data_IF_600317897572
#
_entry.id   IF_600317897572
#
_cell.length_a   1.000
_cell.length_b   1.000
_cell.length_c   1.000
_cell.angle_alpha   90.00
_cell.angle_beta   90.00
_cell.angle_gamma   90.00
#
_symmetry.space_group_name_H-M   'P 1'
#
loop_
_entity.id
_entity.type
_entity.pdbx_description
1 polymer ?
#
# COMPACT_ATOMS: atom_id res chain seq x y z
N UNK A 1 3.32 -4.75 -1.01
CA UNK A 1 2.33 -5.16 -0.32
C UNK A 1 1.33 -4.32 -1.42
N UNK A 2 -0.67 -4.68 -1.18
CA UNK A 2 -1.51 -4.50 -1.78
C UNK A 2 -2.52 -4.56 -0.94
N UNK A 3 -3.63 -3.44 -0.70
CA UNK A 3 -4.72 -3.79 0.25
C UNK A 3 -5.71 -3.34 -0.54
N UNK A 4 -6.62 -4.50 -0.85
CA UNK A 4 -7.87 -4.12 -1.80
C UNK A 4 -7.83 -4.81 -3.17
N UNK A 5 -8.92 -5.80 -3.55
CA UNK A 5 -8.21 -6.52 -5.26
C UNK A 5 -9.86 -6.25 -5.67
N UNK A 6 -10.63 -6.17 -5.08
CA UNK A 6 -12.40 -5.86 -5.23
C UNK A 6 -12.24 -4.57 -6.09
N UNK A 7 -12.90 -4.26 -6.79
CA UNK A 7 -12.99 -3.01 -7.23
C UNK A 7 -13.80 -1.79 -6.79
N UNK A 8 -14.37 -2.45 -5.49
CA UNK A 8 -15.62 -1.24 -4.35
C UNK A 8 -15.27 -2.46 -3.32
N UNK A 9 -15.71 -1.71 -1.75
CA UNK A 9 -15.81 -2.39 -0.75
C UNK A 9 -16.89 -3.15 -0.89
N UNK A 10 -17.13 -4.75 0.00
CA UNK A 10 -18.10 -5.27 0.60
C UNK A 10 -18.91 -6.19 -0.62
N UNK A 11 -18.20 -6.49 -2.02
CA UNK A 11 -17.70 -7.31 -2.85
C UNK A 11 -16.70 -8.11 -3.18
N UNK A 12 -16.48 -9.35 -3.52
CA UNK A 12 -15.51 -10.25 -4.42
C UNK A 12 -15.22 -9.65 -5.48
N UNK A 13 -16.38 -9.37 -6.40
CA UNK A 13 -16.10 -8.48 -8.09
C UNK A 13 -15.11 -7.90 -8.03
N UNK A 14 -14.32 -8.38 -8.99
CA UNK A 14 -12.87 -8.30 -9.63
C UNK A 14 -12.89 -7.80 -11.22
N UNK A 15 -14.04 -8.17 -12.18
CA UNK A 15 -14.27 -8.01 -13.23
C UNK A 15 -13.36 -6.24 -13.92
N UNK A 16 -13.83 -5.50 -13.12
CA UNK A 16 -13.50 -4.28 -14.28
C UNK A 16 -12.65 -3.82 -12.41
N UNK A 17 -11.82 -4.33 -11.77
CA UNK A 17 -10.93 -3.70 -10.50
C UNK A 17 -9.95 -3.07 -11.10
N UNK A 18 -9.41 -1.60 -10.33
CA UNK A 18 -8.30 -1.39 -10.62
C UNK A 18 -7.14 -2.15 -10.10
N UNK A 19 -7.22 -2.72 -8.97
CA UNK A 19 -6.38 -3.52 -8.88
C UNK A 19 -5.66 -4.69 -10.21
N UNK A 20 -6.47 -5.37 -10.98
CA UNK A 20 -6.01 -6.26 -11.80
C UNK A 20 -4.80 -5.31 -12.36
N UNK A 21 -5.02 -3.84 -13.23
CA UNK A 21 -4.37 -3.53 -14.18
C UNK A 21 -3.00 -3.14 -13.19
N UNK A 22 -3.44 -2.28 -12.17
CA UNK A 22 -2.32 -2.16 -11.16
C UNK A 22 -1.37 -3.63 -10.63
N UNK A 23 -1.71 -4.57 -10.57
CA UNK A 23 -0.65 -6.06 -10.20
C UNK A 23 -0.24 -6.41 -12.05
N UNK A 24 -0.57 -6.22 -13.14
CA UNK A 24 -0.32 -6.63 -14.46
C UNK A 24 0.62 -5.37 -14.68
N UNK A 25 0.64 -4.24 -14.32
CA UNK A 25 1.76 -3.24 -14.60
C UNK A 25 2.81 -3.44 -13.72
N UNK A 26 2.26 -4.18 -12.39
CA UNK A 26 3.11 -3.92 -11.55
C UNK A 26 4.67 -5.31 -11.58
N UNK A 27 3.63 -6.20 -12.03
CA UNK A 27 4.64 -7.13 -12.69
C UNK A 27 5.08 -7.42 -13.74
N UNK A 28 4.83 -6.11 -14.55
CA UNK A 28 5.38 -6.02 -16.26
C UNK A 28 6.90 -5.59 -15.75
N UNK A 29 6.81 -4.82 -14.83
CA UNK A 29 7.94 -3.52 -14.31
C UNK A 29 8.75 -4.64 -13.15
N UNK A 30 8.80 -6.10 -13.20
CA UNK A 30 9.30 -7.46 -12.52
C UNK A 30 9.65 -7.34 -10.84
N UNK A 31 8.23 -6.27 -10.46
CA UNK A 31 7.82 -6.57 -8.50
C UNK A 31 7.06 -8.01 -8.61
N UNK A 32 7.20 -8.27 -7.83
CA UNK A 32 6.37 -8.92 -6.40
C UNK A 32 5.41 -7.97 -5.80
N UNK A 33 4.23 -8.94 -5.73
CA UNK A 33 3.44 -8.17 -4.67
C UNK A 33 2.26 -9.04 -4.58
N UNK A 34 2.47 -9.33 -2.62
CA UNK A 34 2.19 -9.65 -0.99
C UNK A 34 0.56 -8.75 -1.70
N UNK A 35 -0.21 -9.81 -1.42
CA UNK A 35 -1.92 -9.19 -1.82
C UNK A 35 -2.77 -9.61 -0.77
N UNK A 36 -3.81 -9.06 -0.18
CA UNK A 36 -4.91 -9.27 0.74
C UNK A 36 -6.27 -8.72 0.29
N UNK A 37 -7.20 -9.23 0.24
CA UNK A 37 -8.70 -8.45 0.19
C UNK A 37 -9.43 -9.18 1.27
N UNK A 38 -10.43 -8.97 1.82
CA UNK A 38 -11.25 -9.50 2.71
C UNK A 38 -12.50 -10.63 2.10
N UNK A 39 -12.57 -10.31 0.65
CA UNK A 39 -13.19 -11.12 -0.23
C UNK A 39 -13.24 -11.70 -0.84
N UNK A 40 -12.03 -11.16 -1.65
CA UNK A 40 -11.78 -10.96 -3.22
C UNK A 40 -10.43 -11.87 -3.28
N UNK A 41 -9.86 -12.46 -2.54
CA UNK A 41 -8.64 -13.14 -2.70
C UNK A 41 -9.05 -14.39 -3.32
N UNK A 42 -10.05 -15.23 -3.08
CA UNK A 42 -10.59 -16.58 -3.79
C UNK A 42 -10.61 -16.19 -5.15
N UNK A 43 -11.34 -14.99 -5.16
CA UNK A 43 -11.55 -14.76 -6.80
C UNK A 43 -10.23 -14.06 -7.52
N UNK A 44 -9.25 -13.41 -6.89
CA UNK A 44 -8.08 -13.19 -6.78
C UNK A 44 -7.17 -14.45 -7.54
N UNK A 45 -7.33 -15.34 -6.22
CA UNK A 45 -6.54 -16.63 -6.75
C UNK A 45 -7.25 -17.22 -8.14
N UNK A 46 -8.60 -17.54 -8.37
CA UNK A 46 -8.88 -17.85 -9.54
C UNK A 46 -8.32 -16.92 -11.01
N UNK A 47 -8.20 -15.81 -10.73
CA UNK A 47 -7.59 -15.27 -11.61
C UNK A 47 -6.68 -15.60 -12.22
N UNK A 48 -5.44 -15.55 -11.06
CA UNK A 48 -4.08 -15.18 -10.80
C UNK A 48 -2.94 -16.23 -10.24
N UNK A 49 -3.63 -16.99 -9.60
CA UNK A 49 -2.87 -18.14 -8.76
C UNK A 49 -2.13 -18.49 -8.84
N UNK A 50 -1.72 -19.00 -9.98
CA UNK A 50 -0.73 -19.55 -10.58
C UNK A 50 0.84 -18.51 -11.23
N UNK A 51 0.19 -17.07 -10.83
CA UNK A 51 1.27 -16.14 -11.29
C UNK A 51 2.33 -16.21 -10.45
N UNK A 52 3.64 -16.02 -10.52
CA UNK A 52 4.82 -16.42 -9.79
C UNK A 52 4.95 -15.23 -9.17
N UNK A 53 4.72 -13.93 -9.31
CA UNK A 53 4.71 -12.60 -9.09
C UNK A 53 3.31 -12.28 -8.04
N UNK A 54 2.04 -13.29 -7.96
CA UNK A 54 1.04 -12.98 -6.23
C UNK A 54 1.72 -13.74 -5.23
N UNK A 55 1.11 -13.60 -4.32
CA UNK A 55 1.31 -14.13 -3.26
C UNK A 55 0.22 -13.50 -2.31
N UNK A 56 -1.06 -14.41 -2.37
CA UNK A 56 -1.76 -14.15 -1.42
C UNK A 56 -2.13 -14.29 -0.25
N UNK A 57 -2.56 -13.11 0.86
CA UNK A 57 -1.95 -13.41 2.34
C UNK A 57 -3.58 -13.34 2.54
N UNK A 58 -3.18 -14.05 4.07
CA UNK A 58 -4.83 -14.49 4.87
C UNK A 58 -5.09 -12.94 5.35
N UNK A 59 -4.10 -12.20 6.10
CA UNK A 59 -4.81 -10.85 7.12
C UNK A 59 -3.39 -9.94 6.15
N UNK A 60 -4.11 -8.63 6.39
CA UNK A 60 -4.05 -7.42 5.74
C UNK A 60 -2.18 -6.97 6.33
N UNK A 61 -1.86 -7.47 7.49
CA UNK A 61 -0.63 -7.66 8.18
C UNK A 61 0.25 -8.21 7.29
N UNK A 62 0.26 -9.85 7.50
CA UNK A 62 0.52 -10.03 6.05
C UNK A 62 1.62 -9.82 5.00
N UNK A 63 0.54 -9.55 4.31
CA UNK A 63 0.80 -8.56 2.95
C UNK A 63 1.90 -7.61 3.21
N UNK A 64 2.27 -7.13 4.36
CA UNK A 64 3.00 -5.99 4.87
C UNK A 64 4.36 -6.76 4.55
N UNK A 65 4.70 -8.02 5.87
CA UNK A 65 5.82 -8.12 5.66
C UNK A 65 6.69 -8.30 5.11
N UNK A 66 7.85 -7.45 4.95
CA UNK A 66 9.02 -6.95 3.95
C UNK A 66 8.98 -6.37 2.82
N UNK A 67 7.69 -6.07 2.41
CA UNK A 67 7.32 -5.44 1.26
C UNK A 67 8.00 -4.00 1.30
N UNK A 68 8.29 -3.31 0.14
CA UNK A 68 8.86 -1.85 -0.04
C UNK A 68 8.52 -1.38 0.45
N UNK A 69 7.01 -0.72 -0.03
CA UNK A 69 5.83 -0.12 0.25
C UNK A 69 4.55 -1.13 0.39
N UNK A 70 3.34 -0.02 0.87
CA UNK A 70 1.98 -0.37 0.69
C UNK A 70 1.72 0.43 -0.30
N UNK A 71 0.87 0.06 -0.75
CA UNK A 71 -0.32 0.24 -1.81
C UNK A 71 -2.09 0.28 -1.58
N UNK A 72 -2.93 1.35 -1.78
CA UNK A 72 -4.49 0.78 -1.21
C UNK A 72 -5.05 1.03 -2.51
N UNK A 73 -5.83 0.13 -2.73
CA UNK A 73 -6.59 0.38 -4.12
C UNK A 73 -8.24 -0.17 -3.74
N UNK A 74 -8.80 -0.04 -1.95
CA UNK A 74 -10.03 -0.32 -2.24
C UNK A 74 -10.22 0.04 -0.89
N UNK A 75 -11.44 0.89 -0.36
CA UNK A 75 -11.75 1.61 0.74
C UNK A 75 -11.95 0.71 1.86
N UNK A 76 -11.86 -0.30 1.88
CA UNK A 76 -12.01 -1.34 2.66
C UNK A 76 -12.17 -0.64 4.31
N UNK A 77 -12.96 -0.87 5.37
CA UNK A 77 -13.11 -0.28 6.41
C UNK A 77 -12.02 -0.86 7.43
N UNK A 78 -11.81 -2.24 6.95
CA UNK A 78 -10.26 -2.50 7.98
C UNK A 78 -9.29 -1.90 7.99
N UNK A 79 -9.25 -1.16 6.59
CA UNK A 79 -7.58 -0.33 6.20
C UNK A 79 -7.54 1.20 6.91
N UNK A 80 -8.83 1.26 7.14
CA UNK A 80 -8.86 2.79 7.64
C UNK A 80 -8.26 3.20 8.87
N UNK A 81 -8.04 2.41 9.68
CA UNK A 81 -7.46 2.48 11.14
C UNK A 81 -6.04 1.44 11.73
N UNK A 82 -5.30 1.64 10.50
CA UNK A 82 -4.59 0.85 11.16
C UNK A 82 -2.99 1.53 11.62
N UNK A 83 -2.68 0.56 12.79
CA UNK A 83 -1.34 0.70 13.44
C UNK A 83 0.15 1.18 12.81
N UNK A 84 0.08 2.48 12.81
CA UNK A 84 1.01 3.47 11.89
C UNK A 84 2.58 2.88 12.50
N UNK A 85 2.66 2.20 13.82
CA UNK A 85 3.80 1.96 13.97
C UNK A 85 4.37 0.68 13.53
N UNK A 86 3.45 -0.31 13.35
CA UNK A 86 3.54 -1.78 13.07
C UNK A 86 3.74 -1.67 11.47
N UNK A 87 3.18 -0.61 10.81
CA UNK A 87 3.21 -0.26 9.01
C UNK A 87 4.69 -0.10 8.99
N UNK A 88 5.12 1.12 9.86
CA UNK A 88 6.50 1.20 9.55
C UNK A 88 7.86 0.43 10.10
N UNK A 89 7.45 -0.93 11.02
CA UNK A 89 8.21 -2.02 11.17
C UNK A 89 8.24 -2.80 9.84
N UNK A 90 7.06 -3.14 9.57
CA UNK A 90 6.84 -4.21 8.68
C UNK A 90 7.09 -3.87 7.15
N UNK A 91 7.07 -2.61 6.82
CA UNK A 91 7.46 -2.21 5.71
C UNK A 91 9.38 -2.20 5.40
N UNK A 92 10.03 -2.28 4.82
CA UNK A 92 11.41 -1.96 4.09
C UNK A 92 11.88 -0.29 4.16
N UNK A 93 10.69 0.18 3.68
CA UNK A 93 10.27 1.65 3.77
C UNK A 93 9.29 2.35 3.83
N UNK A 94 9.17 3.03 4.64
CA UNK A 94 7.50 3.89 5.19
C UNK A 94 7.04 4.76 4.12
N UNK A 95 6.35 3.73 2.97
CA UNK A 95 6.15 4.49 2.04
C UNK A 95 4.85 3.80 1.43
N UNK A 96 3.69 4.84 1.61
CA UNK A 96 2.34 4.50 1.06
C UNK A 96 2.03 4.73 -0.37
N UNK A 97 1.08 4.58 -1.28
CA UNK A 97 0.28 5.26 -2.24
C UNK A 97 -1.16 4.84 -1.78
N UNK A 98 -2.05 5.64 -1.94
CA UNK A 98 -3.04 5.99 -1.38
C UNK A 98 -4.24 5.73 -2.59
N UNK A 99 -4.24 5.63 -2.93
CA UNK A 99 -5.81 5.39 -4.31
C UNK A 99 -7.05 5.79 -4.01
N UNK A 100 -7.22 5.74 -2.68
CA UNK A 100 -8.85 6.25 -2.05
C UNK A 100 -7.84 7.33 -0.85
N UNK A 101 -7.04 8.12 -0.61
CA UNK A 101 -7.05 8.84 0.04
C UNK A 101 -7.73 8.52 1.78
N UNK A 102 -7.23 7.86 2.33
CA UNK A 102 -7.97 6.99 3.72
C UNK A 102 -7.38 7.77 4.88
N UNK A 103 -6.36 8.06 4.32
CA UNK A 103 -5.18 8.35 5.58
C UNK A 103 -4.90 10.43 5.61
N UNK A 104 -4.88 11.02 6.69
CA UNK A 104 -4.25 11.96 6.66
C UNK A 104 -3.10 12.23 6.74
N UNK A 105 -2.42 12.98 5.12
CA UNK A 105 -0.60 13.50 4.91
C UNK A 105 0.03 13.72 6.06
N UNK A 106 -0.68 14.86 6.64
CA UNK A 106 0.01 15.50 7.73
C UNK A 106 0.56 14.65 8.94
N UNK A 107 -0.79 13.90 9.54
CA UNK A 107 -0.10 13.15 10.13
C UNK A 107 0.71 11.99 9.75
N UNK A 108 0.45 11.49 8.14
CA UNK A 108 1.68 10.37 8.09
C UNK A 108 3.14 11.10 8.00
N UNK A 109 3.09 12.16 7.42
CA UNK A 109 4.76 12.77 7.22
C UNK A 109 5.03 13.41 8.89
N UNK A 110 4.42 13.05 9.70
CA UNK A 110 4.68 13.77 11.10
C UNK A 110 5.40 12.05 11.98
N UNK A 111 4.70 10.92 11.18
CA UNK A 111 4.99 9.39 11.60
C UNK A 111 6.28 9.29 10.72
N UNK A 112 7.06 10.40 10.04
CA UNK A 112 7.88 10.02 8.94
C UNK A 112 7.58 8.51 7.73
N UNK A 113 6.77 8.80 7.02
CA UNK A 113 6.05 8.06 6.07
C UNK A 113 6.58 9.17 5.22
N UNK A 114 6.53 8.32 3.65
CA UNK A 114 6.84 9.00 2.59
C UNK A 114 4.94 8.82 2.14
N UNK A 115 4.37 9.66 1.95
CA UNK A 115 2.70 9.70 1.30
C UNK A 115 2.21 10.03 0.17
N UNK A 116 1.94 8.94 -0.61
CA UNK A 116 1.05 9.51 -1.82
C UNK A 116 -0.41 9.28 -2.31
N UNK A 117 -1.45 10.56 -2.03
CA UNK A 117 -2.45 10.37 -2.27
C UNK A 117 -3.03 10.88 -3.96
N UNK A 118 -4.02 10.54 -4.22
CA UNK A 118 -4.13 10.96 -5.51
C UNK A 118 -4.99 12.82 -5.42
N UNK A 119 -4.44 13.63 -6.38
CA UNK A 119 -5.14 14.70 -6.09
C UNK A 119 -4.30 15.60 -5.04
N UNK A 120 -3.36 15.22 -4.48
CA UNK A 120 -2.49 15.76 -3.56
C UNK A 120 -1.46 15.92 -4.05
N UNK A 121 -1.36 17.29 -3.87
CA UNK A 121 -0.05 18.32 -3.98
C UNK A 121 1.29 17.21 -2.83
N UNK A 122 1.96 16.83 -3.63
CA UNK A 122 3.23 16.01 -2.62
C UNK A 122 3.97 17.20 -2.26
N UNK A 123 3.52 17.52 -0.85
CA UNK A 123 4.35 17.86 -0.05
C UNK A 123 5.28 17.64 0.37
N UNK A 124 6.51 17.39 -0.69
CA UNK A 124 7.63 16.96 -0.01
C UNK A 124 8.19 17.05 1.02
N UNK A 125 8.78 15.91 2.19
CA UNK A 125 9.46 16.14 3.32
C UNK A 125 10.43 16.81 3.05
N UNK A 126 10.09 18.07 3.84
CA UNK A 126 11.87 18.79 4.19
C UNK A 126 12.13 18.53 5.51
N UNK A 127 13.07 17.36 5.46
CA UNK A 127 13.50 17.02 6.57
C UNK A 127 14.80 16.01 6.28
N UNK A 128 15.56 16.71 5.58
CA UNK A 128 16.96 16.57 5.35
C UNK A 128 18.32 17.40 5.63
N UNK A 129 17.87 18.75 6.53
CA UNK A 129 18.61 19.83 6.17
C UNK A 129 18.87 19.64 8.19
N UNK A 130 18.21 18.99 9.04
CA UNK A 130 18.92 19.21 10.61
C UNK A 130 19.24 17.77 11.19
N UNK A 131 19.94 17.11 10.35
CA UNK A 131 20.95 16.04 10.88
C UNK A 131 22.41 16.01 10.57
N UNK A 132 22.79 17.10 9.91
CA UNK A 132 24.08 17.81 9.86
C UNK A 132 23.65 19.12 10.36
N UNK A 133 24.49 19.22 11.85
CA UNK A 133 25.00 20.03 12.38
C UNK A 133 26.63 20.57 12.16
N UNK A 134 26.42 21.40 11.13
CA UNK A 134 27.46 21.95 10.93
C UNK A 134 27.19 23.67 11.88
N UNK A 135 27.95 23.82 12.85
CA UNK A 135 28.66 24.91 13.72
C UNK A 135 29.20 25.82 12.76
N UNK A 136 28.81 26.89 12.71
CA UNK A 136 29.79 28.12 12.09
C UNK A 136 30.36 28.56 13.66
N UNK A 137 31.86 28.33 13.56
CA UNK A 137 32.83 29.22 14.33
C UNK A 137 32.76 30.61 13.21
#
# INVERSE_FOLDING_TARGET
ALWGLAFKPNTDDMREAPSRTLLEALWAAGARVRAFDPKANAEAFRLYGDHPGLDLCETKEDALTGADALVIVTDWREFRGPDFGELKRALRSPVIFDGRNLYDPARLARAGFTYYGIGLSSSASSTMAAAMGLSSD
#
